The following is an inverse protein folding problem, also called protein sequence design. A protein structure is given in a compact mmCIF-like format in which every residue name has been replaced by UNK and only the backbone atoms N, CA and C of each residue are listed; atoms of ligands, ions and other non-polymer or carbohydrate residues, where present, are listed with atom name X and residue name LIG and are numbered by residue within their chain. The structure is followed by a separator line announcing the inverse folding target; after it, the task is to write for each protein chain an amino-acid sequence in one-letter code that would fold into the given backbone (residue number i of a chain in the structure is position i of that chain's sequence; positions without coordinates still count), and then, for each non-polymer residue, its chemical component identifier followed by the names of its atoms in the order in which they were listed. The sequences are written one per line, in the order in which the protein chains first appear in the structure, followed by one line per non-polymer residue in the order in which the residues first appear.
data_IF_763747184836
#
_entry.id   IF_763747184836
#
_cell.length_a   1.000
_cell.length_b   1.000
_cell.length_c   1.000
_cell.angle_alpha   90.00
_cell.angle_beta   90.00
_cell.angle_gamma   90.00
#
_symmetry.space_group_name_H-M   'P 1'
#
loop_
_entity.id
_entity.type
_entity.pdbx_description
1 polymer ?
#
# COMPACT_ATOMS: atom_id res chain seq x y z
N UNK A 1 9.95 38.15 15.46
CA UNK A 1 9.84 36.52 16.67
C UNK A 1 8.59 36.07 16.57
N UNK A 2 7.56 36.90 16.45
CA UNK A 2 6.12 35.84 16.53
C UNK A 2 5.86 35.67 14.70
N UNK A 3 6.35 36.04 14.06
CA UNK A 3 5.93 35.49 12.65
C UNK A 3 7.09 34.19 11.83
N UNK A 4 8.43 34.42 12.58
CA UNK A 4 9.20 33.38 12.54
C UNK A 4 8.36 31.82 13.56
N UNK A 5 7.85 32.00 14.17
CA UNK A 5 6.95 30.60 14.76
C UNK A 5 6.02 29.82 14.03
N UNK A 6 5.49 30.95 13.00
CA UNK A 6 4.21 29.88 11.98
C UNK A 6 4.97 29.35 10.83
N UNK A 7 6.09 29.81 10.51
CA UNK A 7 6.73 29.30 9.76
C UNK A 7 7.06 28.17 9.90
N UNK A 8 7.94 27.94 11.47
CA UNK A 8 8.28 26.46 11.39
C UNK A 8 7.08 25.42 11.41
N UNK A 9 5.97 26.33 12.64
CA UNK A 9 4.82 25.05 12.32
C UNK A 9 4.32 24.68 10.74
N UNK A 10 4.07 25.28 9.92
CA UNK A 10 3.41 24.51 8.67
C UNK A 10 4.44 24.10 8.14
N UNK A 11 5.77 23.95 8.28
CA UNK A 11 6.72 22.89 7.85
C UNK A 11 6.43 21.45 7.91
N UNK A 12 5.78 21.63 9.72
CA UNK A 12 5.75 20.40 10.51
C UNK A 12 4.45 19.31 10.11
N UNK A 13 3.68 20.53 9.09
CA UNK A 13 2.11 19.73 9.43
C UNK A 13 1.99 19.09 8.12
N UNK A 14 2.48 19.07 6.97
CA UNK A 14 2.05 17.91 6.10
C UNK A 14 3.12 17.17 5.81
N UNK A 15 4.45 16.88 6.49
CA UNK A 15 4.83 15.37 6.86
C UNK A 15 4.40 14.75 8.24
N UNK A 16 3.05 14.77 7.54
CA UNK A 16 1.89 13.29 8.42
C UNK A 16 3.34 12.19 7.37
N UNK A 17 3.70 11.70 8.85
CA UNK A 17 5.13 10.82 8.08
C UNK A 17 4.65 9.63 7.06
N UNK A 18 5.40 9.89 5.89
CA UNK A 18 5.36 8.99 4.91
C UNK A 18 5.54 7.78 5.36
N UNK A 19 4.73 6.72 5.25
CA UNK A 19 4.84 5.20 5.35
C UNK A 19 5.93 4.80 4.86
N UNK A 20 6.98 4.31 5.59
CA UNK A 20 7.92 3.30 4.98
C UNK A 20 7.44 2.04 3.59
N UNK A 21 8.19 1.58 3.07
CA UNK A 21 7.93 1.20 1.70
C UNK A 21 7.65 -0.68 2.74
N UNK A 22 8.32 -0.80 3.87
CA UNK A 22 8.67 -1.94 4.71
C UNK A 22 7.25 -1.61 5.64
N UNK A 23 6.95 -0.71 5.96
CA UNK A 23 5.77 -0.72 6.42
C UNK A 23 4.64 -1.16 6.00
N UNK A 24 4.34 -0.86 4.54
CA UNK A 24 3.46 -0.96 4.04
C UNK A 24 3.39 -2.37 3.71
N UNK A 25 4.51 -2.90 3.55
CA UNK A 25 5.05 -4.58 2.78
C UNK A 25 4.45 -5.28 4.27
N UNK A 26 4.93 -4.80 5.41
CA UNK A 26 3.95 -5.81 6.67
C UNK A 26 2.85 -5.64 6.96
N UNK A 27 2.17 -4.33 6.21
CA UNK A 27 0.30 -4.42 6.23
C UNK A 27 0.29 -5.38 5.26
N UNK A 28 0.75 -5.12 3.81
CA UNK A 28 -0.01 -6.24 3.07
C UNK A 28 -0.40 -7.78 3.59
N UNK A 29 0.91 -8.31 4.25
CA UNK A 29 1.64 -9.39 4.50
C UNK A 29 -0.04 -10.16 5.90
N UNK A 30 0.31 -8.85 6.83
CA UNK A 30 -0.63 -8.65 7.85
C UNK A 30 -2.62 -8.99 7.71
N UNK A 31 -2.61 -8.05 6.54
CA UNK A 31 -4.45 -7.89 5.99
C UNK A 31 -4.16 -9.31 4.70
N UNK A 32 -3.22 -9.75 4.49
CA UNK A 32 -3.59 -11.32 3.48
C UNK A 32 -4.14 -12.00 4.79
N UNK A 33 -3.08 -12.08 5.76
CA UNK A 33 -2.86 -13.53 6.28
C UNK A 33 -4.65 -13.45 7.25
N UNK A 34 -5.04 -12.01 7.27
CA UNK A 34 -6.12 -12.19 7.98
C UNK A 34 -7.23 -12.30 7.24
N UNK A 35 -7.57 -12.50 5.52
CA UNK A 35 -8.51 -12.78 4.89
C UNK A 35 -8.80 -11.61 4.58
N UNK A 36 -8.24 -10.15 5.13
CA UNK A 36 -9.14 -8.95 4.58
C UNK A 36 -8.76 -8.67 3.39
N UNK A 37 -9.48 -9.02 2.66
CA UNK A 37 -9.29 -8.98 1.30
C UNK A 37 -9.57 -6.93 0.42
N UNK A 38 -10.42 -6.39 1.03
CA UNK A 38 -10.48 -5.21 1.45
C UNK A 38 -9.63 -4.36 1.79
N UNK A 39 -8.88 -4.64 3.01
CA UNK A 39 -8.09 -3.61 3.46
C UNK A 39 -6.36 -4.19 2.74
N UNK A 40 -5.88 -5.27 2.31
CA UNK A 40 -5.44 -5.48 1.28
C UNK A 40 -5.30 -4.85 -0.16
N UNK A 41 -6.26 -4.79 -0.98
CA UNK A 41 -6.22 -4.40 -2.16
C UNK A 41 -5.78 -2.60 -1.89
N UNK A 42 -6.96 -1.78 -0.66
CA UNK A 42 -6.26 -0.60 -0.43
C UNK A 42 -4.83 -0.13 -0.40
N UNK A 43 -4.20 -1.36 -0.08
CA UNK A 43 -2.39 -0.53 0.00
C UNK A 43 -2.18 -0.85 -1.79
N UNK A 44 -2.46 -1.39 -2.75
CA UNK A 44 -2.35 -1.87 -3.92
C UNK A 44 -2.80 -0.06 -4.83
N UNK A 45 -2.13 0.03 -5.76
CA UNK A 45 -2.67 0.84 -7.36
C UNK A 45 -3.49 0.20 -8.04
N UNK A 46 -3.87 0.82 -9.01
CA UNK A 46 -4.88 0.26 -9.56
C UNK A 46 -4.09 -0.47 -11.14
N UNK A 47 -2.59 -0.20 -11.11
CA UNK A 47 -2.16 -0.81 -12.22
C UNK A 47 -1.16 -2.12 -11.49
N UNK A 48 -1.59 -2.46 -10.46
CA UNK A 48 -1.03 -3.25 -9.16
C UNK A 48 -0.76 -4.84 -10.19
N UNK A 49 0.12 -5.23 -10.77
CA UNK A 49 0.74 -6.66 -10.99
C UNK A 49 1.47 -7.69 -10.12
N UNK A 50 -0.03 -9.29 -10.16
CA UNK A 50 0.30 -9.99 -9.52
C UNK A 50 0.92 -10.62 -10.44
N UNK A 51 2.05 -11.69 -10.41
CA UNK A 51 2.40 -12.57 -11.38
C UNK A 51 3.24 -14.10 -10.72
N UNK A 52 1.92 -15.04 -10.76
CA UNK A 52 2.43 -16.54 -9.98
C UNK A 52 3.16 -17.54 -11.09
N UNK A 53 4.05 -17.30 -10.78
CA UNK A 53 4.95 -18.31 -11.96
C UNK A 53 4.53 -19.76 -11.62
N UNK A 54 4.94 -20.72 -13.03
CA UNK A 54 4.63 -22.05 -12.56
C UNK A 54 3.63 -22.52 -13.95
N UNK A 55 2.89 -23.64 -13.61
CA UNK A 55 1.95 -24.46 -14.61
C UNK A 55 1.45 -25.08 -13.67
N UNK A 56 0.30 -23.72 -12.68
CA UNK A 56 -0.71 -24.80 -11.69
C UNK A 56 -2.03 -23.70 -12.29
N UNK A 57 -3.20 -24.13 -12.11
CA UNK A 57 -4.29 -23.46 -12.33
C UNK A 57 -4.42 -21.65 -11.81
N UNK A 58 -3.76 -21.70 -11.12
CA UNK A 58 -3.51 -20.47 -10.61
C UNK A 58 -2.46 -19.09 -11.15
N UNK A 59 -1.56 -19.84 -12.09
CA UNK A 59 -0.46 -19.21 -12.51
C UNK A 59 -0.91 -18.44 -13.76
N UNK A 60 0.12 -17.20 -13.86
CA UNK A 60 -0.01 -16.28 -15.22
C UNK A 60 0.22 -14.67 -14.25
N UNK A 61 -0.50 -14.18 -15.03
CA UNK A 61 -0.23 -12.13 -14.75
C UNK A 61 -1.42 -11.74 -14.73
N UNK A 62 -1.61 -10.98 -13.55
CA UNK A 62 -2.84 -10.51 -12.92
C UNK A 62 -2.94 -8.94 -13.13
N UNK A 63 -3.42 -7.85 -13.75
CA UNK A 63 -3.54 -6.74 -13.59
C UNK A 63 -4.91 -5.98 -12.64
N UNK A 64 -5.11 -5.26 -11.88
CA UNK A 64 -5.26 -5.05 -10.68
C UNK A 64 -5.77 -5.45 -9.40
N UNK A 65 -5.54 -5.17 -8.49
CA UNK A 65 -6.22 -5.93 -7.15
C UNK A 65 -7.54 -6.65 -7.47
N UNK A 66 -8.40 -6.55 -7.87
CA UNK A 66 -9.48 -7.27 -8.40
C UNK A 66 -9.66 -8.31 -8.97
N UNK A 67 -8.22 -8.05 -10.06
CA UNK A 67 -8.33 -10.02 -10.91
C UNK A 67 -7.25 -10.34 -9.73
N UNK A 68 -6.64 -10.18 -8.29
CA UNK A 68 -6.25 -11.22 -7.87
C UNK A 68 -7.25 -11.61 -6.34
N UNK A 69 -8.31 -11.35 -6.27
CA UNK A 69 -8.76 -11.67 -4.92
C UNK A 69 -10.28 -12.11 -5.75
N UNK A 70 -10.57 -12.02 -6.75
CA UNK A 70 -11.52 -12.52 -7.59
C UNK A 70 -11.01 -14.36 -8.07
#
# INVERSE_FOLDING_TARGET
MKNMVVGFLLMWSTQALAQTDLEVIEQAYATFGAGDAQGWAALHTDDFVWTIFGDLPQSGRRVGTQSVID
#
